data_IF_764574921360
#
_entry.id   IF_764574921360
#
_cell.length_a   1.000
_cell.length_b   1.000
_cell.length_c   1.000
_cell.angle_alpha   90.00
_cell.angle_beta   90.00
_cell.angle_gamma   90.00
#
_symmetry.space_group_name_H-M   'P 1'
#
loop_
_entity.id
_entity.type
_entity.pdbx_description
1 polymer ?
#
# COMPACT_ATOMS: atom_id res chain seq x y z
N UNK A 1 -6.99 -13.69 26.73
CA UNK A 1 -6.40 -13.71 25.26
C UNK A 1 -5.65 -12.56 25.18
N UNK A 2 -4.53 -11.95 25.44
CA UNK A 2 -3.56 -10.89 24.73
C UNK A 2 -3.68 -10.84 23.64
N UNK A 3 -4.60 -9.59 22.72
CA UNK A 3 -4.21 -9.87 21.62
C UNK A 3 -3.28 -8.69 21.47
N UNK A 4 -2.32 -9.55 20.96
CA UNK A 4 -0.58 -8.98 19.95
C UNK A 4 -0.98 -8.01 19.30
N UNK A 5 -1.16 -6.67 19.49
CA UNK A 5 -1.41 -5.60 18.46
C UNK A 5 0.08 -6.00 17.69
N UNK A 6 -0.18 -6.22 16.62
CA UNK A 6 0.93 -5.94 15.65
C UNK A 6 0.78 -5.34 14.94
N UNK A 7 1.70 -3.92 15.37
CA UNK A 7 1.96 -2.69 14.28
C UNK A 7 3.30 -2.59 13.65
N UNK A 8 3.08 -1.87 12.27
CA UNK A 8 4.47 -2.45 11.27
C UNK A 8 4.33 -1.20 10.79
N UNK A 9 5.64 -0.68 10.73
CA UNK A 9 6.17 0.25 10.30
C UNK A 9 7.41 -0.06 9.14
N UNK A 10 6.84 -0.27 7.64
CA UNK A 10 7.44 -0.65 6.52
C UNK A 10 7.58 0.28 5.72
N UNK A 11 9.41 0.84 6.00
CA UNK A 11 9.55 1.81 4.73
C UNK A 11 11.20 1.87 4.06
N UNK A 12 11.36 1.77 3.07
CA UNK A 12 12.16 1.76 2.25
C UNK A 12 13.13 2.68 1.52
N UNK A 13 13.76 3.46 1.43
CA UNK A 13 14.45 4.53 0.65
C UNK A 13 15.07 4.51 -0.66
N UNK A 14 15.23 3.10 -1.02
CA UNK A 14 15.96 2.95 -2.33
C UNK A 14 15.21 1.30 -2.54
N UNK A 15 14.09 1.14 -3.48
CA UNK A 15 13.59 0.24 -3.29
C UNK A 15 14.08 -1.08 -4.31
N UNK A 16 15.21 -2.31 -4.42
CA UNK A 16 14.89 -3.13 -5.44
C UNK A 16 13.63 -3.80 -5.98
N UNK A 17 13.43 -4.06 -7.08
CA UNK A 17 11.96 -4.65 -8.16
C UNK A 17 11.62 -5.82 -6.92
N UNK A 18 12.28 -6.47 -5.90
CA UNK A 18 11.73 -7.53 -5.69
C UNK A 18 10.60 -7.03 -4.03
N UNK A 19 11.22 -6.07 -3.97
CA UNK A 19 10.14 -5.24 -2.04
C UNK A 19 8.93 -5.41 -2.50
N UNK A 20 8.15 -4.49 -3.51
CA UNK A 20 6.81 -4.57 -3.49
C UNK A 20 5.77 -5.89 -3.39
N UNK A 21 7.00 -7.03 -4.48
CA UNK A 21 6.23 -8.28 -3.98
C UNK A 21 6.83 -9.00 -2.59
N UNK A 22 7.42 -8.58 -1.82
CA UNK A 22 7.89 -8.93 -0.48
C UNK A 22 6.89 -8.51 0.43
N UNK A 23 6.57 -6.94 0.36
CA UNK A 23 5.23 -6.25 0.86
C UNK A 23 4.08 -6.82 0.65
N UNK A 24 3.72 -7.62 -0.94
CA UNK A 24 2.94 -8.10 -0.89
C UNK A 24 2.29 -9.37 -0.20
N UNK A 25 3.72 -10.17 -0.19
CA UNK A 25 3.59 -11.35 0.19
C UNK A 25 3.68 -11.42 1.77
N UNK A 26 4.22 -10.22 2.48
CA UNK A 26 4.01 -10.22 3.98
C UNK A 26 2.65 -10.15 4.03
N UNK A 27 2.37 -9.37 3.67
CA UNK A 27 0.38 -8.68 4.17
C UNK A 27 -0.29 -10.44 3.65
N UNK A 28 -0.20 -10.79 2.91
CA UNK A 28 -0.54 -12.17 2.85
C UNK A 28 -0.67 -13.18 3.61
N UNK A 29 0.81 -13.02 4.61
CA UNK A 29 1.19 -14.12 5.27
C UNK A 29 0.63 -13.66 6.76
N UNK A 30 0.69 -12.45 6.75
CA UNK A 30 0.26 -11.88 8.03
C UNK A 30 -1.07 -11.31 8.61
N UNK A 31 -2.30 -12.17 8.32
CA UNK A 31 -3.65 -11.67 8.45
C UNK A 31 -4.11 -11.30 9.74
N UNK A 32 -3.13 -11.03 10.47
CA UNK A 32 -3.35 -10.58 12.03
C UNK A 32 -3.07 -9.06 12.11
N UNK A 33 -2.56 -8.53 10.93
CA UNK A 33 -2.35 -7.38 11.05
C UNK A 33 -3.72 -6.34 11.48
N UNK A 34 -3.34 -5.17 12.25
CA UNK A 34 -4.64 -4.42 12.67
C UNK A 34 -3.95 -3.18 11.91
N UNK A 35 -2.94 -2.57 12.51
CA UNK A 35 -2.34 -1.06 12.00
C UNK A 35 -1.17 -1.42 11.02
N UNK A 36 -1.30 -0.75 9.83
CA UNK A 36 -0.28 -0.92 8.57
C UNK A 36 -0.29 0.63 8.38
N UNK A 37 1.13 0.77 8.55
CA UNK A 37 1.54 2.00 8.24
C UNK A 37 2.66 1.82 7.56
N UNK A 38 2.71 2.57 5.82
CA UNK A 38 4.08 2.04 5.15
C UNK A 38 4.35 3.36 4.48
N UNK A 39 5.41 3.35 3.95
CA UNK A 39 5.86 4.78 3.36
C UNK A 39 7.18 3.98 2.41
N UNK A 40 7.31 5.61 1.76
CA UNK A 40 8.28 5.16 0.65
C UNK A 40 8.26 4.07 -0.46
N UNK A 41 7.36 3.25 -0.73
CA UNK A 41 6.97 1.87 -1.44
C UNK A 41 6.98 2.50 -2.81
N UNK A 42 7.89 2.05 -3.58
CA UNK A 42 7.77 2.30 -5.25
C UNK A 42 7.36 0.88 -6.43
N UNK A 43 6.05 0.92 -6.50
CA UNK A 43 5.59 -0.27 -7.22
C UNK A 43 6.03 -0.17 -9.50
N UNK A 44 6.12 -0.37 -9.61
CA UNK A 44 6.53 -0.97 -10.90
C UNK A 44 5.10 -0.91 -11.81
N UNK A 45 4.58 -1.64 -11.71
CA UNK A 45 3.08 -1.93 -12.48
C UNK A 45 1.75 -1.89 -11.67
N UNK A 46 0.79 -1.02 -12.40
CA UNK A 46 -0.59 -1.44 -12.32
C UNK A 46 -0.94 -2.89 -11.50
N UNK A 47 -0.72 -3.95 -12.37
CA UNK A 47 -1.29 -5.21 -11.80
C UNK A 47 -0.20 -5.59 -10.48
N UNK A 48 0.88 -4.92 -10.39
CA UNK A 48 1.22 -5.17 -8.65
C UNK A 48 0.96 -3.96 -7.80
N UNK A 49 0.20 -3.02 -7.77
CA UNK A 49 -0.64 -2.02 -7.49
C UNK A 49 -2.08 -2.93 -7.33
N UNK A 50 -2.55 -3.16 -7.88
CA UNK A 50 -3.69 -4.06 -7.81
C UNK A 50 -3.76 -5.13 -6.81
N UNK A 51 -3.05 -5.98 -7.15
CA UNK A 51 -2.34 -7.11 -6.31
C UNK A 51 -2.16 -6.61 -4.76
N UNK A 52 -1.17 -5.41 -4.39
CA UNK A 52 -1.07 -4.86 -3.30
C UNK A 52 -2.27 -4.36 -2.55
N UNK A 53 -3.09 -3.68 -3.25
CA UNK A 53 -4.46 -2.71 -2.52
C UNK A 53 -5.43 -4.07 -2.22
N UNK A 54 -5.07 -4.94 -2.83
CA UNK A 54 -5.59 -6.73 -2.80
C UNK A 54 -5.84 -7.40 -1.80
N UNK A 55 -4.31 -7.33 -1.17
CA UNK A 55 -3.93 -7.88 -0.29
C UNK A 55 -4.30 -6.94 1.74
N UNK A 56 -3.95 -5.62 1.03
CA UNK A 56 -4.85 -4.93 2.18
C UNK A 56 -6.28 -5.14 2.19
N UNK A 57 -6.95 -5.36 1.82
CA UNK A 57 -8.44 -5.01 1.62
C UNK A 57 -8.35 -6.67 2.08
N UNK A 58 -7.70 -7.58 1.94
CA UNK A 58 -8.03 -8.84 2.36
C UNK A 58 -7.46 -9.21 3.72
N UNK A 59 -6.90 -8.19 4.84
CA UNK A 59 -7.13 -8.58 6.02
C UNK A 59 -7.98 -8.04 6.66
N UNK A 60 -8.21 -9.33 7.59
CA UNK A 60 -9.41 -8.76 8.37
C UNK A 60 -9.80 -8.37 9.70
N UNK A 61 -8.45 -8.21 10.12
CA UNK A 61 -8.40 -7.17 11.35
C UNK A 61 -7.71 -6.21 11.14
N UNK A 62 -7.35 -5.41 9.65
CA UNK A 62 -7.29 -3.94 9.60
C UNK A 62 -7.90 -3.31 9.76
N UNK A 63 -7.68 -2.03 10.68
CA UNK A 63 -8.36 -0.97 11.19
C UNK A 63 -8.16 0.70 10.82
N UNK A 64 -6.31 0.47 10.98
CA UNK A 64 -5.91 1.66 10.05
C UNK A 64 -5.22 1.84 9.24
N UNK A 65 -5.15 2.10 8.39
CA UNK A 65 -3.93 1.78 7.02
C UNK A 65 -3.40 3.90 6.90
N UNK A 66 -2.25 3.62 6.82
CA UNK A 66 -1.48 4.76 6.47
C UNK A 66 -0.33 4.33 5.28
N UNK A 67 -0.64 5.44 3.95
CA UNK A 67 0.60 5.36 2.90
C UNK A 67 1.07 6.77 2.58
N UNK A 68 2.02 6.81 3.04
CA UNK A 68 3.08 7.72 2.73
C UNK A 68 4.02 8.24 1.95
N UNK A 69 3.73 9.09 1.27
CA UNK A 69 5.17 9.03 -0.16
C UNK A 69 5.16 7.81 -1.11
N UNK A 70 3.85 7.02 -1.24
CA UNK A 70 3.78 5.62 -2.29
C UNK A 70 3.74 6.15 -3.15
N UNK A 71 4.69 5.55 -4.54
CA UNK A 71 4.68 5.96 -5.86
C UNK A 71 4.39 4.76 -7.08
N UNK A 72 3.82 4.83 -7.90
CA UNK A 72 3.90 4.05 -8.84
C UNK A 72 4.32 4.18 -10.19
N UNK A 73 5.35 3.67 -11.02
CA UNK A 73 6.40 3.90 -11.83
C UNK A 73 5.50 4.41 -13.12
N UNK A 74 4.38 3.58 -13.19
CA UNK A 74 3.09 3.89 -14.30
C UNK A 74 2.32 4.65 -13.83
N UNK A 75 1.35 4.99 -14.78
CA UNK A 75 0.04 5.74 -14.70
C UNK A 75 -1.17 4.80 -14.21
N UNK A 76 -1.37 5.29 -13.05
CA UNK A 76 -2.62 5.03 -12.16
C UNK A 76 -3.73 4.32 -12.92
N UNK A 77 -4.33 3.24 -13.56
CA UNK A 77 -5.76 2.92 -13.58
C UNK A 77 -6.93 3.46 -12.48
N UNK A 78 -7.43 4.85 -12.87
CA UNK A 78 -8.37 5.26 -12.03
C UNK A 78 -9.56 4.23 -11.34
N UNK A 79 -9.76 2.90 -12.05
CA UNK A 79 -10.18 1.84 -11.68
C UNK A 79 -9.71 1.44 -10.39
N UNK A 80 -8.53 1.09 -10.16
CA UNK A 80 -7.83 0.22 -9.26
C UNK A 80 -8.26 1.10 -7.95
N UNK A 81 -7.97 2.35 -8.00
CA UNK A 81 -8.40 3.58 -7.01
C UNK A 81 -9.75 3.37 -6.38
N UNK A 82 -10.05 3.67 -7.12
CA UNK A 82 -11.99 3.56 -6.75
C UNK A 82 -12.55 2.15 -6.05
N UNK A 83 -11.88 1.29 -6.96
CA UNK A 83 -12.24 -0.24 -5.98
C UNK A 83 -11.78 -0.49 -5.07
N UNK A 84 -10.16 -0.15 -4.64
CA UNK A 84 -9.44 -0.32 -3.39
C UNK A 84 -10.56 0.87 -2.42
N UNK A 85 -11.08 2.23 -2.93
CA UNK A 85 -11.54 3.44 -1.95
C UNK A 85 -12.56 2.70 -0.80
N UNK A 86 -13.72 2.09 -2.30
CA UNK A 86 -15.02 1.45 -1.83
C UNK A 86 -14.50 0.53 -1.05
N UNK A 87 -13.30 -0.30 -1.18
CA UNK A 87 -13.29 -1.74 0.04
C UNK A 87 -13.23 -0.93 1.20
N UNK A 88 -12.20 0.02 1.75
CA UNK A 88 -11.90 0.28 2.53
C UNK A 88 -12.94 1.30 3.05
N UNK A 89 -13.82 2.34 2.39
CA UNK A 89 -15.29 2.98 3.31
C UNK A 89 -15.92 1.62 3.65
N UNK A 90 -16.26 0.87 3.14
CA UNK A 90 -17.58 -0.23 3.20
C UNK A 90 -16.75 -0.97 4.76
N UNK A 91 -15.56 -1.29 4.53
CA UNK A 91 -15.07 -1.88 5.68
C UNK A 91 -14.95 -0.90 7.48
N UNK A 92 -14.86 0.35 6.89
CA UNK A 92 -14.86 1.24 8.03
C UNK A 92 -13.24 1.64 8.29
N UNK A 93 -12.60 1.21 7.79
CA UNK A 93 -11.32 1.07 7.82
C UNK A 93 -10.88 2.72 7.65
N UNK A 94 -9.96 3.60 8.80
CA UNK A 94 -9.57 4.69 8.85
C UNK A 94 -8.28 4.64 7.69
N UNK A 95 -7.89 5.39 6.84
CA UNK A 95 -7.08 5.30 6.06
C UNK A 95 -6.86 6.86 5.79
N UNK A 96 -5.33 7.07 4.94
CA UNK A 96 -4.76 8.23 5.35
C UNK A 96 -3.46 8.01 3.89
N UNK A 97 -3.81 8.60 2.76
CA UNK A 97 -3.23 8.50 1.85
C UNK A 97 -3.71 7.48 0.60
N UNK A 98 -2.82 7.75 -0.85
CA UNK A 98 -2.87 6.24 -1.76
C UNK A 98 -1.58 6.35 -2.27
N UNK A 99 -1.44 5.65 -3.32
CA UNK A 99 -0.25 5.43 -3.89
C UNK A 99 -0.48 6.70 -5.00
N UNK A 100 0.63 7.03 -5.94
CA UNK A 100 0.63 8.07 -6.33
C UNK A 100 1.24 7.93 -7.77
N UNK A 101 0.77 8.13 -8.80
CA UNK A 101 1.52 8.17 -9.88
C UNK A 101 2.65 8.73 -9.77
N UNK A 102 4.08 8.17 -10.12
CA UNK A 102 5.51 9.21 -10.39
C UNK A 102 5.21 10.44 -10.97
N UNK A 103 5.27 11.54 -10.63
CA UNK A 103 4.87 12.41 -11.48
C UNK A 103 6.67 13.04 -12.35
N UNK A 104 6.61 12.51 -13.21
CA UNK A 104 7.89 12.71 -14.19
C UNK A 104 7.62 14.48 -14.49
N UNK A 105 8.93 14.76 -13.55
CA UNK A 105 9.22 16.73 -13.40
C UNK A 105 10.55 16.54 -14.36
N UNK A 106 10.29 16.92 -15.60
CA UNK A 106 11.04 17.14 -16.55
C UNK A 106 12.08 18.77 -16.22
N UNK A 107 11.30 19.11 -15.33
CA UNK A 107 12.15 20.58 -14.67
C UNK A 107 12.78 20.42 -13.74
N UNK A 108 13.01 18.82 -12.96
CA UNK A 108 13.75 18.70 -11.75
C UNK A 108 14.97 18.84 -11.99
N UNK A 109 16.03 20.51 -12.41
CA UNK A 109 17.17 20.89 -12.56
C UNK A 109 17.86 20.02 -11.38
N UNK A 110 18.90 19.14 -11.88
CA UNK A 110 20.22 18.75 -11.28
C UNK A 110 21.08 19.30 -11.95
#
# INVERSE_FOLDING_TARGET
IQLITVYVQLGVRYSTAKYPELLIWFLVTHRSLRFVHIWNALFATNDQLKRFYTALISLPKLTELYLESCELCDRIDSSIEVQFLKSITLRGIRWNGLVRSMRYNPDGNH
#
